data_IF_241641924637
#
_entry.id   IF_241641924637
#
_cell.length_a   1.000
_cell.length_b   1.000
_cell.length_c   1.000
_cell.angle_alpha   90.00
_cell.angle_beta   90.00
_cell.angle_gamma   90.00
#
_symmetry.space_group_name_H-M   'P 1'
#
loop_
_entity.id
_entity.type
_entity.pdbx_description
1 polymer ?
#
# COMPACT_ATOMS: atom_id res chain seq x y z
N UNK A 1 0.17 -5.28 7.73
CA UNK A 1 0.65 -4.33 9.11
C UNK A 1 1.53 -3.60 9.09
N UNK A 2 1.99 -2.52 8.58
CA UNK A 2 2.83 -1.23 9.05
C UNK A 2 4.08 -1.76 9.54
N UNK A 3 4.91 -1.73 8.57
CA UNK A 3 6.44 -2.28 9.33
C UNK A 3 7.77 -0.77 9.33
N UNK A 4 8.34 -0.55 10.48
CA UNK A 4 9.38 0.64 10.50
C UNK A 4 10.48 -0.58 10.21
N UNK A 5 11.43 -0.48 8.91
CA UNK A 5 12.40 -1.69 8.72
C UNK A 5 13.89 -0.01 9.11
N UNK A 6 14.31 -0.11 9.83
CA UNK A 6 15.88 0.51 10.00
C UNK A 6 17.23 -0.83 9.32
N UNK A 7 17.57 0.37 8.47
CA UNK A 7 19.02 -0.37 7.55
C UNK A 7 20.03 0.19 7.99
N UNK A 8 21.06 0.07 9.34
CA UNK A 8 21.98 0.94 9.70
C UNK A 8 22.97 -0.16 10.33
N UNK A 9 24.21 -0.12 10.08
CA UNK A 9 25.16 -1.00 10.74
C UNK A 9 25.58 -0.40 11.88
N UNK A 10 25.66 1.25 11.89
CA UNK A 10 25.66 1.40 13.77
C UNK A 10 25.13 1.25 14.84
N UNK A 11 25.46 -0.01 15.70
CA UNK A 11 24.45 -0.39 16.32
C UNK A 11 24.01 1.21 17.40
N UNK A 12 24.48 1.99 17.48
CA UNK A 12 24.10 2.98 18.63
C UNK A 12 23.11 3.82 17.76
N UNK A 13 23.28 3.83 16.47
CA UNK A 13 22.30 4.92 15.79
C UNK A 13 21.32 4.09 15.55
N UNK A 14 21.47 2.76 15.37
CA UNK A 14 19.80 2.27 14.90
C UNK A 14 19.33 1.77 16.51
N UNK A 15 19.73 1.84 17.89
CA UNK A 15 19.44 1.84 18.81
C UNK A 15 18.62 2.85 19.19
N UNK A 16 19.27 4.20 18.71
CA UNK A 16 18.78 5.57 19.04
C UNK A 16 17.23 5.44 18.02
N UNK A 17 17.40 5.39 16.55
CA UNK A 17 16.04 5.69 15.98
C UNK A 17 15.13 4.79 16.94
N UNK A 18 15.06 3.30 16.93
CA UNK A 18 14.71 2.16 17.67
C UNK A 18 13.41 3.06 19.08
N UNK A 19 14.34 3.63 19.86
CA UNK A 19 14.04 4.47 21.15
C UNK A 19 13.03 5.67 21.12
N UNK A 20 13.28 6.46 19.84
CA UNK A 20 12.62 7.73 19.04
C UNK A 20 10.90 7.04 18.74
N UNK A 21 11.53 5.83 17.83
CA UNK A 21 10.36 5.18 17.22
C UNK A 21 9.22 4.64 18.62
N UNK A 22 9.80 3.93 19.42
CA UNK A 22 9.25 3.40 20.72
C UNK A 22 8.48 4.56 21.65
N UNK A 23 9.11 6.10 21.54
CA UNK A 23 8.61 7.26 22.49
C UNK A 23 7.24 7.76 21.70
N UNK A 24 7.17 7.66 20.09
CA UNK A 24 5.67 7.59 19.36
C UNK A 24 5.14 6.55 19.56
N UNK A 25 5.03 5.55 20.42
CA UNK A 25 4.09 4.31 20.30
C UNK A 25 4.03 3.46 18.79
N UNK A 26 5.73 3.28 18.48
CA UNK A 26 5.81 2.58 17.37
C UNK A 26 6.16 1.02 17.62
N UNK A 27 5.54 0.14 17.67
CA UNK A 27 5.85 -1.35 17.66
C UNK A 27 6.53 -2.36 16.99
N UNK A 28 5.97 -2.11 15.39
CA UNK A 28 6.72 -2.98 14.37
C UNK A 28 8.03 -2.59 13.96
N UNK A 29 8.60 -2.37 14.70
CA UNK A 29 10.06 -2.53 14.51
C UNK A 29 11.00 -3.43 13.56
N UNK A 30 11.84 -3.51 12.66
CA UNK A 30 12.61 -4.14 12.09
C UNK A 30 13.94 -4.16 12.05
N UNK A 31 14.85 -4.49 13.04
CA UNK A 31 16.34 -4.06 12.14
C UNK A 31 17.06 -4.61 11.45
N UNK A 32 17.59 -4.57 10.28
CA UNK A 32 18.10 -4.97 9.42
C UNK A 32 19.46 -4.61 9.29
N UNK A 33 20.54 -5.33 9.72
CA UNK A 33 22.13 -4.99 10.15
C UNK A 33 22.99 -5.50 8.78
N UNK A 34 23.06 -6.57 8.13
CA UNK A 34 23.28 -7.07 7.14
C UNK A 34 22.71 -7.54 6.00
N UNK A 35 23.39 -7.27 4.76
CA UNK A 35 22.92 -7.49 3.56
C UNK A 35 22.06 -8.39 3.02
N UNK A 36 22.58 -9.49 3.17
CA UNK A 36 21.60 -10.95 3.45
C UNK A 36 20.25 -10.85 3.84
N UNK A 37 20.35 -10.24 5.02
CA UNK A 37 18.75 -9.44 5.59
C UNK A 37 17.93 -9.05 4.21
N UNK A 38 18.75 -7.90 4.48
CA UNK A 38 17.90 -6.90 3.14
C UNK A 38 17.50 -7.18 1.73
N UNK A 39 18.87 -8.39 1.25
CA UNK A 39 18.55 -8.69 0.11
C UNK A 39 17.24 -10.18 0.89
N UNK A 40 17.23 -10.67 1.07
CA UNK A 40 15.98 -11.47 1.73
C UNK A 40 14.79 -10.64 1.90
N UNK A 41 14.22 -9.77 2.13
CA UNK A 41 13.42 -9.05 2.33
C UNK A 41 13.00 -8.39 1.01
N UNK A 42 14.35 -7.57 0.37
CA UNK A 42 13.80 -7.29 -1.61
C UNK A 42 13.48 -8.33 -2.48
N UNK A 43 13.74 -9.71 -1.69
CA UNK A 43 13.26 -10.92 -2.78
C UNK A 43 12.39 -11.77 -2.34
N UNK A 44 11.47 -11.39 -1.23
CA UNK A 44 10.21 -12.24 -0.48
C UNK A 44 9.50 -11.26 -1.01
N UNK A 45 9.19 -10.04 -1.36
CA UNK A 45 8.21 -9.08 -2.23
C UNK A 45 7.12 -8.96 -1.51
N UNK A 46 7.03 -9.05 0.00
CA UNK A 46 6.39 -8.53 1.15
C UNK A 46 6.28 -7.01 1.72
N UNK A 47 6.94 -6.57 0.87
CA UNK A 47 6.76 -4.85 1.25
C UNK A 47 5.56 -4.26 0.66
N UNK A 48 5.05 -3.76 2.06
CA UNK A 48 3.50 -3.05 1.93
C UNK A 48 3.72 -1.78 1.08
N UNK A 49 2.96 -1.02 1.04
CA UNK A 49 3.19 -0.07 0.60
C UNK A 49 2.99 1.27 1.65
N UNK A 50 2.48 1.04 2.62
CA UNK A 50 2.36 1.66 3.88
C UNK A 50 3.77 1.25 5.31
N UNK A 51 4.78 0.54 4.65
CA UNK A 51 5.99 0.27 5.65
C UNK A 51 6.93 1.55 5.23
N UNK A 52 7.77 1.71 6.04
CA UNK A 52 8.85 2.84 6.49
C UNK A 52 10.10 1.89 6.43
N UNK A 53 10.90 2.79 5.98
CA UNK A 53 12.16 2.37 6.05
C UNK A 53 13.33 3.41 6.21
N UNK A 54 13.77 3.58 7.42
CA UNK A 54 15.25 4.26 7.45
C UNK A 54 16.58 4.09 7.52
N UNK A 55 17.11 4.16 6.12
CA UNK A 55 18.26 3.91 5.84
C UNK A 55 19.32 4.53 5.65
N UNK A 56 20.66 4.29 6.84
CA UNK A 56 21.83 5.31 6.53
C UNK A 56 22.32 4.89 4.99
N UNK A 57 22.89 5.92 4.71
CA UNK A 57 23.51 5.95 2.99
C UNK A 57 25.08 5.36 3.17
N UNK A 58 25.66 5.13 4.36
CA UNK A 58 27.01 4.72 4.36
C UNK A 58 26.78 3.52 5.34
N UNK A 59 26.65 2.21 4.67
CA UNK A 59 26.40 1.34 5.05
C UNK A 59 27.67 0.23 5.38
N UNK A 60 28.78 0.87 4.99
CA UNK A 60 30.01 0.62 5.07
C UNK A 60 30.34 -0.99 4.70
N UNK A 61 29.76 -1.59 3.77
CA UNK A 61 29.22 -2.66 2.74
C UNK A 61 29.40 -2.64 1.25
N UNK A 62 28.94 -3.32 0.87
CA UNK A 62 29.10 -3.72 -0.54
C UNK A 62 28.27 -2.79 -1.38
N UNK A 63 27.25 -2.86 -0.64
CA UNK A 63 26.02 -1.78 -1.50
C UNK A 63 26.19 -0.51 -0.60
N UNK A 64 25.72 0.88 -0.96
CA UNK A 64 25.28 1.78 -0.07
C UNK A 64 23.70 1.91 -0.22
N UNK A 65 23.60 2.89 1.01
CA UNK A 65 21.72 2.72 1.09
C UNK A 65 21.31 3.51 -0.05
N UNK A 66 21.99 4.32 -0.63
CA UNK A 66 21.04 4.62 -2.12
C UNK A 66 20.45 3.18 -3.27
N UNK A 67 21.73 2.17 -3.12
CA UNK A 67 21.34 1.15 -3.87
C UNK A 67 19.99 0.33 -3.21
N UNK A 68 20.12 0.38 -1.65
CA UNK A 68 19.45 -0.47 -1.28
C UNK A 68 18.13 0.24 -1.22
N UNK A 69 17.82 1.54 -1.41
CA UNK A 69 16.50 2.35 -1.03
C UNK A 69 16.09 2.38 -3.32
N UNK A 70 17.12 2.45 -4.17
CA UNK A 70 16.37 2.08 -5.29
C UNK A 70 16.09 0.74 -5.80
N UNK A 71 16.81 -0.50 -4.89
CA UNK A 71 15.74 -2.14 -4.92
C UNK A 71 14.84 -1.78 -4.30
N UNK A 72 14.71 -0.98 -3.08
CA UNK A 72 13.23 -1.03 -2.78
C UNK A 72 12.20 -0.38 -3.58
N UNK A 73 12.55 0.56 -4.02
CA UNK A 73 11.63 1.12 -5.32
C UNK A 73 11.75 0.20 -6.25
N UNK A 74 12.03 -0.13 -6.92
CA UNK A 74 11.95 -0.76 -7.66
C UNK A 74 11.02 -2.47 -7.80
N UNK A 75 10.51 -2.55 -6.44
CA UNK A 75 9.84 -4.00 -5.84
C UNK A 75 8.72 -2.87 -5.56
N UNK A 76 8.40 -1.69 -4.72
CA UNK A 76 7.35 -1.46 -4.37
C UNK A 76 7.79 0.38 -4.48
N UNK A 77 6.77 0.83 -5.01
CA UNK A 77 6.67 2.11 -5.72
C UNK A 77 6.13 3.30 -4.35
N UNK A 78 5.61 2.56 -3.76
CA UNK A 78 4.58 3.99 -2.58
C UNK A 78 5.33 3.39 -1.34
N UNK A 79 6.51 2.82 -0.92
CA UNK A 79 6.42 2.65 0.32
C UNK A 79 7.58 3.59 0.62
N UNK A 80 7.35 4.38 2.13
CA UNK A 80 7.89 5.35 2.62
C UNK A 80 9.88 5.16 2.97
N UNK A 81 10.50 5.88 2.19
CA UNK A 81 11.73 6.01 2.49
C UNK A 81 12.04 7.24 2.82
N UNK A 82 13.23 7.09 4.40
CA UNK A 82 13.66 7.91 4.75
C UNK A 82 15.00 8.08 4.76
N UNK A 83 15.93 8.71 4.31
CA UNK A 83 17.61 8.54 4.42
C UNK A 83 18.19 9.03 6.04
N UNK A 84 19.01 8.24 6.60
CA UNK A 84 18.97 8.66 8.03
C UNK A 84 20.44 8.85 7.68
N UNK A 85 20.98 10.10 7.87
CA UNK A 85 23.08 10.20 7.51
C UNK A 85 23.44 11.15 8.07
N UNK A 86 24.67 11.11 8.16
CA UNK A 86 25.79 12.48 7.86
C UNK A 86 26.01 13.13 7.06
N UNK A 87 26.26 12.40 5.42
CA UNK A 87 26.28 12.96 4.30
C UNK A 87 24.96 13.88 3.84
N UNK A 88 25.52 14.81 3.35
CA UNK A 88 24.79 15.89 2.23
C UNK A 88 24.25 16.53 1.17
N UNK A 89 25.63 15.40 0.50
CA UNK A 89 25.56 15.87 -0.67
C UNK A 89 25.30 14.72 -1.79
N UNK A 90 24.44 13.94 -1.87
CA UNK A 90 23.70 12.83 -2.50
C UNK A 90 22.55 13.45 -3.02
N UNK A 91 21.53 14.38 -2.77
CA UNK A 91 20.19 14.40 -2.83
C UNK A 91 20.40 14.81 -4.17
N UNK A 92 21.54 14.57 -5.61
CA UNK A 92 21.11 14.65 -6.66
C UNK A 92 21.25 13.49 -7.27
N UNK A 93 22.00 12.32 -6.29
CA UNK A 93 21.89 11.00 -6.80
C UNK A 93 20.38 10.61 -6.52
N UNK A 94 20.23 10.49 -5.46
CA UNK A 94 18.81 10.51 -4.65
C UNK A 94 17.62 10.63 -6.18
N UNK A 95 17.37 12.01 -6.55
CA UNK A 95 16.60 12.38 -7.36
C UNK A 95 16.72 11.94 -8.77
N UNK A 96 18.32 11.65 -9.20
CA UNK A 96 18.26 10.90 -10.65
C UNK A 96 17.59 9.24 -10.38
N UNK A 97 18.20 8.45 -9.57
CA UNK A 97 17.76 7.57 -8.99
C UNK A 97 15.89 6.85 -9.33
N UNK A 98 15.14 8.30 -8.89
CA UNK A 98 13.59 8.28 -8.73
C UNK A 98 13.16 7.49 -7.66
N UNK A 99 14.14 7.80 -6.27
CA UNK A 99 14.08 7.30 -5.41
C UNK A 99 13.17 7.53 -4.72
N UNK A 100 12.54 9.04 -4.57
CA UNK A 100 11.87 9.80 -3.98
C UNK A 100 11.27 9.69 -2.23
N UNK A 101 12.47 10.42 -1.71
CA UNK A 101 12.19 9.55 -0.22
C UNK A 101 11.03 10.42 0.42
N UNK A 102 10.58 10.29 1.41
CA UNK A 102 9.72 11.35 1.92
C UNK A 102 10.44 12.07 3.42
N UNK A 103 11.70 11.49 3.43
CA UNK A 103 12.62 12.44 4.65
C UNK A 103 13.91 12.04 4.45
N UNK A 104 14.85 13.45 5.02
CA UNK A 104 16.08 13.18 4.84
C UNK A 104 16.59 13.82 6.44
N UNK A 105 17.12 12.86 6.97
CA UNK A 105 17.37 13.03 8.48
C UNK A 105 19.05 13.56 8.50
N UNK A 106 19.32 14.33 8.85
CA UNK A 106 20.94 14.53 9.23
C UNK A 106 21.36 13.93 10.94
N UNK A 107 22.23 13.03 11.11
CA UNK A 107 22.98 13.01 12.37
C UNK A 107 23.20 13.54 13.14
N UNK A 108 23.76 14.88 12.50
CA UNK A 108 24.50 16.01 13.29
C UNK A 108 23.35 16.87 14.29
N UNK A 109 22.39 16.54 13.89
CA UNK A 109 21.24 17.74 14.30
C UNK A 109 20.16 17.18 14.93
N UNK A 110 19.63 18.14 15.99
CA UNK A 110 17.89 17.81 16.60
C UNK A 110 17.28 16.81 15.93
N UNK A 111 17.86 15.38 16.39
CA UNK A 111 17.32 14.64 16.01
C UNK A 111 16.11 14.05 16.17
N UNK A 112 15.68 13.93 17.57
CA UNK A 112 13.79 13.53 17.66
C UNK A 112 13.09 14.74 16.86
N UNK A 113 13.34 15.66 16.66
CA UNK A 113 12.48 16.63 16.04
C UNK A 113 12.40 16.39 14.95
N UNK A 114 13.37 16.15 14.41
CA UNK A 114 13.38 15.52 12.50
C UNK A 114 12.80 14.30 12.12
N UNK A 115 12.77 12.99 13.61
CA UNK A 115 12.11 12.03 13.05
C UNK A 115 10.57 12.36 13.45
N UNK A 116 10.15 13.51 14.56
CA UNK A 116 8.73 13.66 14.98
C UNK A 116 8.67 14.49 13.48
N UNK A 117 8.89 15.45 12.80
CA UNK A 117 8.62 15.57 11.39
C UNK A 117 8.02 15.25 10.31
N UNK A 118 9.19 13.84 9.83
CA UNK A 118 8.90 12.67 9.42
C UNK A 118 7.77 11.85 9.17
N UNK A 119 7.79 11.83 10.54
CA UNK A 119 6.85 10.45 11.33
C UNK A 119 5.06 11.47 11.03
N UNK A 120 5.61 12.70 11.09
CA UNK A 120 4.23 14.14 10.49
C UNK A 120 3.54 14.01 8.89
N UNK A 121 4.54 13.81 8.44
CA UNK A 121 4.56 14.07 7.08
C UNK A 121 4.39 12.45 6.46
N UNK A 122 4.45 11.60 7.31
CA UNK A 122 3.95 9.89 6.77
C UNK A 122 2.45 10.48 7.43
N UNK A 123 2.22 10.26 8.24
CA UNK A 123 0.76 10.13 8.42
C UNK A 123 -0.25 11.44 8.16
N UNK A 124 0.53 12.61 7.03
CA UNK A 124 -0.45 13.21 6.72
C UNK A 124 -0.38 12.80 5.19
N UNK A 125 0.79 12.27 4.39
CA UNK A 125 0.63 11.36 3.22
C UNK A 125 -0.82 10.41 3.10
N UNK A 126 -0.45 9.81 4.22
CA UNK A 126 -1.38 8.37 4.70
C UNK A 126 -2.95 8.97 5.05
N UNK A 127 -3.03 10.18 5.88
CA UNK A 127 -4.52 10.92 5.49
C UNK A 127 -4.98 11.64 4.14
N UNK A 128 -4.00 12.08 3.61
CA UNK A 128 -4.19 12.59 2.61
C UNK A 128 -5.06 11.07 1.24
N UNK A 129 -4.37 9.75 1.20
CA UNK A 129 -4.83 8.76 0.53
C UNK A 129 -5.85 8.47 1.12
N UNK A 130 -6.04 8.24 2.43
CA UNK A 130 -7.18 7.95 2.91
C UNK A 130 -8.57 9.18 2.29
N UNK A 131 -8.04 9.97 2.49
CA UNK A 131 -8.90 11.31 2.37
C UNK A 131 -9.67 11.33 0.83
N UNK A 132 -8.73 11.05 -0.11
CA UNK A 132 -8.81 10.64 -1.15
C UNK A 132 -9.57 9.84 -1.87
N UNK A 133 -9.31 8.58 -1.04
CA UNK A 133 -9.97 7.24 -1.23
C UNK A 133 -11.63 7.42 -0.25
N UNK A 134 -11.94 8.21 -0.04
CA UNK A 134 -13.44 7.85 0.69
C UNK A 134 -14.62 8.52 -0.34
N UNK A 135 -15.49 7.26 -0.32
CA UNK A 135 -16.64 7.10 -1.22
C UNK A 135 -17.87 7.92 -0.19
N UNK A 136 -18.91 9.20 -0.46
CA UNK A 136 -19.98 8.79 0.34
C UNK A 136 -21.11 8.79 -0.10
N UNK A 137 -21.90 7.44 0.13
CA UNK A 137 -23.13 6.75 -0.02
C UNK A 137 -24.32 7.27 0.46
N UNK A 138 -25.13 8.23 -0.36
CA UNK A 138 -26.50 8.35 0.14
C UNK A 138 -27.13 7.12 0.74
N UNK A 139 -27.70 6.34 1.50
CA UNK A 139 -28.64 5.71 2.20
C UNK A 139 -29.45 6.02 2.66
N UNK A 140 -30.98 5.20 2.76
CA UNK A 140 -31.96 5.67 3.93
C UNK A 140 -31.38 5.58 5.30
N UNK A 141 -31.74 6.78 5.71
CA UNK A 141 -31.07 7.15 7.09
C UNK A 141 -29.78 7.53 7.42
N UNK A 142 -29.30 7.80 6.50
CA UNK A 142 -27.48 8.40 6.37
C UNK A 142 -26.84 8.10 5.84
N UNK A 143 -25.76 9.38 5.46
CA UNK A 143 -24.48 8.49 4.60
C UNK A 143 -23.58 7.51 5.27
N UNK A 144 -23.31 6.31 4.38
CA UNK A 144 -21.94 5.16 4.51
C UNK A 144 -21.19 5.91 3.73
N UNK A 145 -19.76 5.79 4.65
CA UNK A 145 -18.29 5.92 4.08
C UNK A 145 -17.54 4.72 3.61
N UNK A 146 -17.49 4.49 2.61
CA UNK A 146 -16.90 3.27 2.29
C UNK A 146 -15.62 3.79 1.78
N UNK A 147 -14.49 3.12 1.62
CA UNK A 147 -12.90 2.91 1.35
C UNK A 147 -12.85 2.09 0.37
N UNK A 148 -12.95 2.82 -1.01
CA UNK A 148 -12.75 2.12 -2.48
C UNK A 148 -11.55 1.29 -1.82
N UNK A 149 -10.24 1.30 -1.82
CA UNK A 149 -9.05 0.04 -1.75
C UNK A 149 -9.60 -1.03 -1.09
N UNK A 150 -10.30 -0.78 0.14
CA UNK A 150 -10.65 -1.87 0.71
C UNK A 150 -11.93 -2.40 0.63
N UNK A 151 -12.70 -2.79 -0.65
CA UNK A 151 -13.72 -3.36 -1.00
C UNK A 151 -13.30 -4.20 -2.48
N UNK A 152 -13.12 -5.39 -1.81
CA UNK A 152 -12.96 -6.86 -2.63
C UNK A 152 -13.84 -6.86 -4.32
N UNK A 153 -15.25 -6.53 -3.92
CA UNK A 153 -15.85 -6.53 -4.94
C UNK A 153 -17.40 -6.24 -4.12
N UNK A 154 -18.49 -5.59 -5.03
CA UNK A 154 -19.57 -5.31 -4.45
C UNK A 154 -21.02 -5.97 -5.75
N UNK A 155 -21.63 -6.79 -4.92
CA UNK A 155 -22.43 -7.23 -5.99
C UNK A 155 -23.88 -7.32 -5.53
N UNK A 156 -25.16 -7.26 -6.63
CA UNK A 156 -26.24 -6.94 -6.32
C UNK A 156 -27.07 -8.06 -5.58
N UNK A 157 -27.67 -8.14 -4.91
CA UNK A 157 -28.34 -9.21 -3.95
C UNK A 157 -30.10 -9.91 -5.04
N UNK A 158 -29.94 -10.68 -5.30
CA UNK A 158 -31.09 -11.43 -5.95
C UNK A 158 -32.50 -11.44 -5.26
N UNK A 159 -33.19 -10.36 -5.75
CA UNK A 159 -34.55 -10.21 -5.34
C UNK A 159 -34.98 -9.35 -4.29
N UNK A 160 -33.88 -8.55 -3.93
CA UNK A 160 -33.57 -7.31 -3.12
C UNK A 160 -33.11 -5.86 -3.99
N UNK A 161 -34.17 -5.55 -4.25
CA UNK A 161 -33.96 -4.06 -5.03
C UNK A 161 -33.83 -2.70 -4.39
N UNK A 162 -32.69 -2.38 -4.44
CA UNK A 162 -31.66 -1.56 -4.08
C UNK A 162 -30.94 -1.23 -2.69
N UNK A 163 -30.56 -2.56 -2.88
CA UNK A 163 -29.58 -3.24 -1.56
C UNK A 163 -28.23 -3.78 -2.92
N UNK A 164 -27.10 -4.06 -1.86
CA UNK A 164 -25.52 -4.66 -2.21
C UNK A 164 -25.39 -4.70 -1.44
N UNK A 165 -24.14 -6.03 -1.33
CA UNK A 165 -23.73 -6.66 -0.26
C UNK A 165 -22.28 -5.95 -1.23
N UNK A 166 -21.22 -5.09 0.20
CA UNK A 166 -20.57 -4.88 0.09
C UNK A 166 -18.85 -5.74 0.46
N UNK A 167 -18.09 -6.27 -0.08
CA UNK A 167 -17.69 -7.07 0.71
C UNK A 167 -16.34 -6.45 0.31
N UNK A 168 -15.83 -6.38 2.34
CA UNK A 168 -14.55 -5.41 2.34
C UNK A 168 -13.32 -6.70 2.71
N UNK A 169 -12.18 -5.77 2.92
CA UNK A 169 -10.93 -6.75 3.61
C UNK A 169 -11.37 -6.97 4.97
N UNK A 170 -12.14 -6.65 5.35
CA UNK A 170 -12.30 -6.83 6.93
C UNK A 170 -13.45 -6.92 7.18
N UNK A 171 -14.87 -6.35 6.90
CA UNK A 171 -15.78 -6.53 6.81
C UNK A 171 -16.86 -6.58 5.26
N UNK A 172 -17.65 -7.49 5.86
CA UNK A 172 -19.06 -7.76 4.69
C UNK A 172 -20.31 -6.22 5.28
N UNK A 173 -20.74 -5.70 4.35
CA UNK A 173 -21.88 -4.62 4.79
C UNK A 173 -22.94 -4.53 3.55
N UNK A 174 -23.85 -4.62 4.20
CA UNK A 174 -25.25 -4.48 3.25
C UNK A 174 -25.31 -3.16 3.39
N UNK A 175 -25.66 -2.39 1.77
CA UNK A 175 -25.64 -1.49 1.88
C UNK A 175 -26.92 -0.96 0.98
N UNK A 176 -27.76 0.35 1.52
CA UNK A 176 -29.29 0.57 1.21
C UNK A 176 -29.16 1.54 0.11
N UNK A 177 -28.37 1.06 -1.34
CA UNK A 177 -27.99 1.96 -2.40
C UNK A 177 -28.61 0.57 -3.57
N UNK A 178 -28.75 1.24 -4.64
CA UNK A 178 -28.44 0.25 -6.11
C UNK A 178 -26.76 0.47 -6.72
N UNK A 179 -26.75 -0.69 -7.21
CA UNK A 179 -25.21 -0.99 -8.16
C UNK A 179 -24.85 -0.05 -9.04
N UNK A 180 -25.67 0.37 -9.19
CA UNK A 180 -26.03 1.69 -10.56
C UNK A 180 -25.34 3.09 -9.86
N UNK A 181 -26.25 3.56 -8.94
CA UNK A 181 -25.19 4.84 -8.21
C UNK A 181 -23.72 4.30 -7.69
N UNK A 182 -23.72 3.19 -6.70
CA UNK A 182 -22.27 2.63 -6.53
C UNK A 182 -21.09 2.82 -7.99
N UNK A 183 -21.79 2.60 -8.83
CA UNK A 183 -20.76 2.49 -10.32
C UNK A 183 -20.59 4.26 -10.25
N UNK A 184 -21.28 4.81 -10.68
CA UNK A 184 -21.06 6.01 -10.84
C UNK A 184 -20.01 6.73 -9.80
N UNK A 185 -20.20 6.64 -8.37
CA UNK A 185 -19.19 7.15 -7.54
C UNK A 185 -17.71 6.45 -7.63
N UNK A 186 -18.02 4.87 -7.94
CA UNK A 186 -16.55 4.18 -8.34
C UNK A 186 -15.91 4.24 -9.69
N UNK A 187 -16.62 4.99 -10.66
CA UNK A 187 -16.08 4.97 -12.44
C UNK A 187 -14.54 5.95 -11.73
N UNK A 188 -14.47 6.73 -11.81
CA UNK A 188 -13.12 7.38 -10.76
C UNK A 188 -12.36 6.93 -10.39
N UNK A 189 -12.44 5.96 -10.20
CA UNK A 189 -11.21 4.55 -10.01
C UNK A 189 -10.64 3.50 -10.92
N UNK A 190 -9.97 3.46 -11.92
CA UNK A 190 -9.52 2.97 -12.60
C UNK A 190 -8.80 1.32 -12.26
N UNK A 191 -8.91 1.30 -10.94
CA UNK A 191 -9.37 -0.28 -10.73
C UNK A 191 -10.40 -0.75 -10.62
N UNK A 192 -11.61 -0.41 -10.98
CA UNK A 192 -12.87 -1.45 -11.09
C UNK A 192 -13.23 -1.44 -12.04
N UNK A 193 -13.76 -2.87 -12.01
CA UNK A 193 -14.31 -3.38 -13.25
C UNK A 193 -15.73 -3.47 -12.96
N UNK A 194 -16.16 -2.49 -13.63
CA UNK A 194 -17.74 -2.78 -13.31
C UNK A 194 -18.86 -3.11 -14.42
N UNK A 195 -19.39 -4.16 -14.01
CA UNK A 195 -20.26 -5.07 -14.63
C UNK A 195 -21.74 -5.12 -14.07
N UNK A 196 -22.47 -5.58 -14.99
CA UNK A 196 -24.28 -5.71 -15.25
C UNK A 196 -24.28 -5.96 -13.44
N UNK A 197 -23.66 -6.75 -12.68
CA UNK A 197 -24.70 -7.45 -11.41
C UNK A 197 -23.31 -7.29 -10.27
N UNK A 198 -21.77 -6.80 -11.03
CA UNK A 198 -20.41 -6.92 -9.96
C UNK A 198 -20.41 -5.54 -10.02
N UNK A 199 -19.30 -5.00 -9.17
CA UNK A 199 -18.36 -3.82 -9.41
C UNK A 199 -17.06 -5.11 -8.42
N UNK A 200 -16.00 -5.23 -9.01
CA UNK A 200 -14.65 -6.04 -8.63
C UNK A 200 -13.51 -5.34 -8.55
N UNK A 201 -13.00 -5.09 -7.38
CA UNK A 201 -11.50 -4.35 -7.68
C UNK A 201 -10.50 -5.54 -8.14
N UNK A 202 -9.65 -5.03 -9.05
CA UNK A 202 -8.60 -5.60 -9.17
C UNK A 202 -7.39 -5.81 -8.95
N UNK A 203 -7.46 -4.28 -8.32
CA UNK A 203 -5.84 -4.24 -7.45
C UNK A 203 -6.26 -5.59 -6.07
N UNK A 204 -6.98 -5.83 -5.92
CA UNK A 204 -7.19 -6.61 -4.67
C UNK A 204 -7.42 -8.42 -5.20
N UNK A 205 -6.69 -8.77 -6.29
CA UNK A 205 -6.82 -9.46 -7.22
C UNK A 205 -6.13 -10.44 -7.33
N UNK A 206 -5.38 -11.40 -6.33
CA UNK A 206 -4.41 -12.21 -6.40
C UNK A 206 -4.28 -13.44 -7.52
N UNK A 207 -5.08 -13.98 -7.53
CA UNK A 207 -5.41 -14.92 -8.69
C UNK A 207 -6.43 -15.36 -8.99
N UNK A 208 -6.47 -16.19 -10.27
CA UNK A 208 -7.46 -16.27 -11.13
C UNK A 208 -7.81 -17.80 -11.66
N UNK A 209 -8.54 -18.27 -10.99
CA UNK A 209 -8.65 -20.08 -11.06
C UNK A 209 -9.67 -20.23 -12.52
N UNK A 210 -9.43 -20.13 -13.74
CA UNK A 210 -9.41 -20.42 -14.45
C UNK A 210 -10.65 -21.90 -14.93
N UNK A 211 -9.72 -23.02 -13.95
CA UNK A 211 -10.49 -24.29 -14.23
C UNK A 211 -12.03 -24.01 -13.26
N UNK A 212 -12.02 -23.64 -12.18
CA UNK A 212 -13.18 -23.15 -11.62
C UNK A 212 -13.60 -21.83 -11.03
N UNK A 213 -13.86 -20.96 -12.39
CA UNK A 213 -14.13 -19.65 -12.33
C UNK A 213 -14.27 -18.72 -10.92
N UNK A 214 -13.16 -19.20 -10.41
CA UNK A 214 -13.11 -18.46 -9.29
C UNK A 214 -11.98 -17.09 -9.44
N UNK A 215 -12.13 -16.00 -8.33
CA UNK A 215 -11.26 -14.79 -8.34
C UNK A 215 -11.10 -14.67 -7.05
N UNK A 216 -9.62 -14.93 -6.69
CA UNK A 216 -8.78 -15.08 -5.46
C UNK A 216 -8.00 -14.07 -4.92
N UNK A 217 -8.78 -13.71 -3.74
CA UNK A 217 -8.33 -12.12 -3.35
C UNK A 217 -7.23 -12.34 -2.38
N UNK A 218 -6.85 -11.04 -2.38
CA UNK A 218 -5.14 -11.02 -1.07
C UNK A 218 -5.22 -11.12 0.31
N UNK A 219 -6.82 -11.08 0.70
CA UNK A 219 -7.07 -11.24 2.76
C UNK A 219 -7.75 -12.94 2.19
N UNK A 220 -7.39 -13.75 1.36
CA UNK A 220 -7.92 -14.86 1.01
C UNK A 220 -9.43 -15.19 1.06
N UNK A 221 -10.10 -14.34 0.59
CA UNK A 221 -11.69 -14.84 0.09
C UNK A 221 -11.50 -14.86 -1.13
N UNK A 222 -12.58 -16.01 -1.72
CA UNK A 222 -13.11 -16.08 -2.77
C UNK A 222 -14.75 -15.56 -3.70
N UNK A 223 -14.20 -15.49 -4.84
CA UNK A 223 -15.95 -15.33 -5.72
C UNK A 223 -15.59 -16.16 -7.04
N UNK A 224 -16.49 -17.17 -6.76
CA UNK A 224 -17.22 -17.86 -7.43
C UNK A 224 -18.38 -17.16 -9.03
N UNK A 225 -17.57 -17.04 -10.04
CA UNK A 225 -18.50 -16.06 -11.11
C UNK A 225 -19.05 -17.05 -12.18
N UNK A 226 -20.23 -16.33 -12.64
CA UNK A 226 -20.12 -17.21 -13.90
C UNK A 226 -19.03 -17.21 -15.40
N UNK A 227 -18.95 -17.95 -16.34
CA UNK A 227 -18.37 -17.81 -17.04
C UNK A 227 -18.49 -16.78 -17.83
N UNK A 228 -19.25 -15.71 -18.46
CA UNK A 228 -19.24 -14.42 -18.86
C UNK A 228 -18.42 -13.42 -17.79
N UNK A 229 -18.70 -13.42 -16.55
CA UNK A 229 -18.20 -12.50 -15.80
C UNK A 229 -16.53 -12.71 -15.88
N UNK A 230 -15.96 -13.97 -15.51
CA UNK A 230 -14.81 -14.55 -15.48
C UNK A 230 -13.92 -13.84 -16.14
N UNK A 231 -14.69 -14.46 -17.44
CA UNK A 231 -13.22 -13.86 -18.97
C UNK A 231 -13.04 -12.62 -19.11
N UNK A 232 -14.27 -11.67 -18.65
CA UNK A 232 -13.96 -10.36 -18.78
C UNK A 232 -13.53 -9.73 -17.61
N UNK A 233 -13.04 -10.35 -16.52
CA UNK A 233 -12.69 -9.95 -15.49
C UNK A 233 -11.41 -10.56 -15.92
N UNK A 234 -11.18 -11.43 -16.52
CA UNK A 234 -9.54 -12.36 -16.37
C UNK A 234 -9.11 -11.09 -17.65
N UNK A 235 -9.61 -10.79 -18.65
CA UNK A 235 -8.71 -10.41 -19.83
C UNK A 235 -8.58 -8.36 -18.99
N UNK A 236 -9.46 -8.40 -18.39
CA UNK A 236 -9.14 -6.47 -17.82
C UNK A 236 -8.16 -6.95 -16.64
N UNK A 237 -8.21 -7.53 -15.97
CA UNK A 237 -7.10 -8.29 -14.88
C UNK A 237 -5.82 -8.23 -15.53
N UNK A 238 -5.19 -8.75 -16.76
CA UNK A 238 -3.89 -8.67 -17.07
C UNK A 238 -3.58 -7.82 -18.21
N UNK A 239 -4.58 -6.44 -18.42
CA UNK A 239 -4.33 -5.64 -19.39
C UNK A 239 -4.23 -4.64 -17.83
N UNK A 240 -4.45 -4.55 -17.15
CA UNK A 240 -4.23 -3.89 -15.22
C UNK A 240 -3.38 -4.48 -14.74
N UNK A 241 -3.14 -5.42 -14.92
CA UNK A 241 -1.67 -5.91 -14.38
C UNK A 241 -0.20 -5.35 -15.14
N UNK A 242 -0.70 -5.02 -17.22
CA UNK A 242 0.06 -4.68 -17.51
C UNK A 242 0.96 -3.18 -17.70
N UNK A 243 -0.30 -2.20 -17.33
CA UNK A 243 -0.38 -0.80 -17.11
C UNK A 243 0.43 -0.65 -15.51
N UNK A 244 0.03 -1.74 -14.56
CA UNK A 244 0.92 -1.14 -13.53
C UNK A 244 2.15 -1.47 -13.35
N UNK A 245 2.99 -2.39 -14.47
CA UNK A 245 4.10 -2.58 -14.50
C UNK A 245 5.10 -1.69 -15.56
N UNK A 246 4.22 -0.52 -16.26
CA UNK A 246 4.70 0.43 -16.97
C UNK A 246 5.08 1.73 -16.28
#
# INVERSE_FOLDING_TARGET
>A
MKKYFIIEDNQFHSEWIIKELVNHHIENIVQLTSISQINQLIQLGTIDNHDVFFIDIDLKQSLTGIDVAEQIRKKNAHSNIVFFTAYTNFAVDIINRKILPIGYIRKDRNLSEQIHQVLEQINWKEQQIVNVDKTFIDQKGGSLVLYPREILYIESIKGLKNQVMVKTTTEDKLVSTSLKQLKIELEKYTYFLLLKSYCINLSQLQNIDSAHYVLEFFNGDSLLVGRKIFEKTKERFHDFQQTASS
#
